data_IF_863109594344
#
_entry.id   IF_863109594344
#
_cell.length_a   1.000
_cell.length_b   1.000
_cell.length_c   1.000
_cell.angle_alpha   90.00
_cell.angle_beta   90.00
_cell.angle_gamma   90.00
#
_symmetry.space_group_name_H-M   'P 1'
#
loop_
_entity.id
_entity.type
_entity.pdbx_description
1 polymer ?
#
# COMPACT_ATOMS: atom_id res chain seq x y z
N UNK A 1 -75.70 9.64 -17.37
CA UNK A 1 -75.89 8.79 -16.28
C UNK A 1 -74.42 9.67 -15.54
N UNK A 2 -75.11 9.96 -14.28
CA UNK A 2 -74.15 10.29 -13.39
C UNK A 2 -73.84 9.31 -12.18
N UNK A 3 -72.71 9.32 -11.43
CA UNK A 3 -72.37 8.76 -9.97
C UNK A 3 -71.23 9.50 -9.47
N UNK A 4 -70.85 10.82 -9.06
CA UNK A 4 -70.39 10.83 -7.59
C UNK A 4 -69.25 10.55 -7.38
N UNK A 5 -69.10 11.53 -6.40
CA UNK A 5 -67.25 11.66 -5.53
C UNK A 5 -66.54 11.02 -4.51
N UNK A 6 -66.05 10.89 -4.28
CA UNK A 6 -65.12 11.01 -2.85
C UNK A 6 -63.85 11.75 -2.70
N UNK A 7 -63.80 12.89 -2.21
CA UNK A 7 -62.98 13.89 -1.91
C UNK A 7 -61.55 12.77 -0.64
N UNK A 8 -60.62 12.69 -0.47
CA UNK A 8 -59.55 12.42 -0.05
C UNK A 8 -58.51 13.18 0.40
N UNK A 9 -58.18 14.70 0.85
CA UNK A 9 -57.65 15.27 1.61
C UNK A 9 -56.13 14.48 1.95
N UNK A 10 -55.09 14.93 1.60
CA UNK A 10 -53.76 14.92 2.62
C UNK A 10 -52.86 16.09 1.72
N UNK A 11 -52.81 16.95 3.15
CA UNK A 11 -51.79 18.24 2.73
C UNK A 11 -50.99 18.23 2.67
N UNK A 12 -50.80 18.90 1.89
CA UNK A 12 -48.81 19.52 1.25
C UNK A 12 -49.00 20.34 2.72
N UNK A 13 -47.47 19.60 3.32
CA UNK A 13 -46.88 20.30 4.54
C UNK A 13 -45.62 20.99 3.72
N UNK A 14 -46.28 22.56 3.93
CA UNK A 14 -45.26 23.69 3.48
C UNK A 14 -44.04 23.68 4.72
N UNK A 15 -42.96 23.11 4.49
CA UNK A 15 -41.79 23.22 4.70
C UNK A 15 -40.84 24.23 4.41
N UNK A 16 -40.45 25.38 5.43
CA UNK A 16 -40.10 26.26 5.33
C UNK A 16 -38.63 26.22 4.53
N UNK A 17 -37.12 26.48 3.54
CA UNK A 17 -36.30 26.44 3.71
C UNK A 17 -34.95 26.79 4.66
N UNK A 18 -34.27 26.08 5.29
CA UNK A 18 -33.05 26.85 6.38
C UNK A 18 -34.10 26.46 7.86
N UNK A 19 -33.77 25.49 8.25
CA UNK A 19 -33.09 24.96 9.48
C UNK A 19 -32.11 23.92 9.41
N UNK A 20 -31.05 23.94 9.47
CA UNK A 20 -29.90 22.48 9.88
C UNK A 20 -29.97 21.91 11.15
N UNK A 21 -30.97 21.10 11.39
CA UNK A 21 -30.75 20.30 12.51
C UNK A 21 -29.53 19.54 12.69
N UNK A 22 -28.52 19.28 12.91
CA UNK A 22 -27.63 18.83 12.68
C UNK A 22 -27.80 17.80 13.93
N UNK A 23 -28.69 16.24 13.59
CA UNK A 23 -28.46 15.10 13.87
C UNK A 23 -29.08 13.63 13.00
N UNK A 24 -28.45 12.58 12.70
CA UNK A 24 -29.06 11.41 12.67
C UNK A 24 -28.64 11.17 11.13
N UNK A 25 -27.99 10.94 10.23
CA UNK A 25 -28.22 9.54 9.33
C UNK A 25 -28.12 8.48 9.75
N UNK A 26 -29.21 8.21 9.37
CA UNK A 26 -29.65 6.34 9.58
C UNK A 26 -28.19 5.36 9.02
N UNK A 27 -27.33 4.70 10.08
CA UNK A 27 -26.14 3.88 9.65
C UNK A 27 -26.95 2.64 8.67
N UNK A 28 -26.89 2.32 7.62
CA UNK A 28 -26.88 0.82 6.88
C UNK A 28 -25.56 0.22 7.39
N UNK A 29 -26.07 -0.68 8.40
CA UNK A 29 -25.18 -2.19 8.73
C UNK A 29 -24.59 -2.25 7.85
N UNK A 30 -23.51 -2.43 6.59
CA UNK A 30 -22.89 -3.42 6.18
C UNK A 30 -21.84 -3.47 7.24
N UNK A 31 -21.90 -5.40 7.43
CA UNK A 31 -20.70 -5.75 8.39
C UNK A 31 -19.33 -5.37 7.78
N UNK A 32 -18.45 -4.41 7.87
CA UNK A 32 -17.38 -4.14 7.57
C UNK A 32 -16.41 -5.07 8.41
N UNK A 33 -16.16 -6.58 8.30
CA UNK A 33 -14.66 -6.85 8.89
C UNK A 33 -14.17 -5.94 8.93
N UNK A 34 -13.60 -6.39 10.40
CA UNK A 34 -12.57 -5.33 11.13
C UNK A 34 -10.83 -5.46 10.23
N UNK A 35 -10.77 -4.58 9.25
CA UNK A 35 -9.60 -4.72 8.99
C UNK A 35 -8.22 -4.63 10.66
N UNK A 36 -8.42 -5.21 11.13
CA UNK A 36 -7.44 -4.83 12.62
C UNK A 36 -6.18 -4.17 11.89
N UNK A 37 -6.26 -3.24 12.02
CA UNK A 37 -4.71 -2.42 12.16
C UNK A 37 -3.87 -2.65 12.86
N UNK A 38 -3.30 -4.11 12.73
CA UNK A 38 -2.55 -3.94 13.59
C UNK A 38 -1.19 -3.14 13.37
N UNK A 39 -0.81 -2.77 14.76
CA UNK A 39 0.72 -1.91 15.24
C UNK A 39 2.03 -2.46 14.23
N UNK A 40 2.41 -1.37 13.38
CA UNK A 40 3.47 -1.78 12.46
C UNK A 40 4.37 -2.51 13.35
N UNK A 41 5.00 -3.40 12.37
CA UNK A 41 5.93 -5.01 12.91
C UNK A 41 6.92 -3.91 13.85
N UNK A 42 7.37 -4.03 15.10
CA UNK A 42 9.20 -3.70 15.80
C UNK A 42 10.14 -4.82 15.83
N UNK A 43 11.25 -4.49 15.82
CA UNK A 43 12.54 -5.30 15.85
C UNK A 43 12.34 -6.02 16.84
N UNK A 44 11.34 -5.62 18.03
CA UNK A 44 11.43 -6.64 19.32
C UNK A 44 10.62 -7.75 19.09
N UNK A 45 9.17 -7.28 17.81
CA UNK A 45 8.63 -8.61 17.97
C UNK A 45 9.01 -9.27 16.97
N UNK A 46 10.20 -9.12 15.60
CA UNK A 46 10.87 -9.85 14.85
C UNK A 46 11.85 -10.00 15.08
N UNK A 47 12.90 -10.32 15.96
CA UNK A 47 14.15 -10.41 16.04
C UNK A 47 15.22 -11.02 15.17
N UNK A 48 14.79 -11.99 14.43
CA UNK A 48 15.52 -12.63 13.10
C UNK A 48 15.61 -11.35 11.84
N UNK A 49 14.39 -10.34 11.85
CA UNK A 49 15.30 -9.35 10.76
C UNK A 49 16.39 -8.86 11.27
N UNK A 50 17.25 -8.50 10.52
CA UNK A 50 18.68 -7.73 10.37
C UNK A 50 18.23 -6.34 10.04
N UNK A 51 17.32 -6.36 8.80
CA UNK A 51 17.77 -5.17 8.21
C UNK A 51 16.57 -4.41 7.82
N UNK A 52 16.27 -3.38 9.24
CA UNK A 52 15.11 -2.46 9.40
C UNK A 52 15.36 -1.16 8.99
N UNK A 53 16.54 -0.57 8.71
CA UNK A 53 16.85 0.75 8.35
C UNK A 53 17.92 0.28 7.24
N UNK A 54 17.84 1.01 6.47
CA UNK A 54 18.62 1.22 5.29
C UNK A 54 20.45 1.06 5.59
N UNK A 55 20.60 1.84 6.50
CA UNK A 55 21.73 1.87 7.17
C UNK A 55 22.12 0.26 7.65
N UNK A 56 21.78 -0.68 8.14
CA UNK A 56 21.78 -2.07 8.39
C UNK A 56 22.28 -2.74 7.01
N UNK A 57 21.68 -2.52 5.90
CA UNK A 57 22.16 -3.23 5.07
C UNK A 57 23.36 -2.72 4.46
N UNK A 58 23.61 -1.57 4.61
CA UNK A 58 24.48 -0.87 4.02
C UNK A 58 26.12 -1.18 4.68
N UNK A 59 25.89 -1.30 6.06
CA UNK A 59 26.74 -1.70 6.99
C UNK A 59 27.46 -3.39 6.60
N UNK A 60 25.92 -3.79 6.34
CA UNK A 60 26.57 -5.38 6.10
C UNK A 60 27.06 -6.20 4.29
N UNK A 61 26.76 -5.18 3.75
CA UNK A 61 27.40 -5.32 2.16
C UNK A 61 28.93 -5.10 2.43
N UNK A 62 28.80 -3.88 3.79
CA UNK A 62 30.45 -3.74 3.93
C UNK A 62 31.41 -4.61 4.91
N UNK A 63 30.74 -5.63 5.69
CA UNK A 63 31.31 -6.64 5.98
C UNK A 63 31.74 -8.05 5.62
N UNK A 64 32.51 -8.54 6.05
CA UNK A 64 33.30 -9.52 5.48
C UNK A 64 31.84 -10.65 5.50
N UNK A 65 30.89 -10.74 6.07
CA UNK A 65 29.48 -11.67 5.65
C UNK A 65 29.40 -11.02 4.35
N UNK A 66 28.98 -9.82 4.12
CA UNK A 66 28.15 -9.23 2.71
C UNK A 66 29.04 -9.67 1.86
N UNK A 67 30.03 -9.37 2.02
CA UNK A 67 31.60 -9.17 0.72
C UNK A 67 31.28 -10.94 0.58
N UNK A 68 31.15 -12.16 0.87
CA UNK A 68 30.84 -13.29 0.71
C UNK A 68 29.59 -13.75 1.02
N UNK A 69 28.16 -12.95 0.93
CA UNK A 69 27.03 -13.52 1.02
C UNK A 69 26.90 -13.90 -0.40
N UNK A 70 26.17 -15.02 -0.37
CA UNK A 70 25.15 -15.43 -2.12
C UNK A 70 23.82 -15.00 -1.40
N UNK A 71 23.59 -14.29 -0.59
CA UNK A 71 21.74 -14.20 -0.77
C UNK A 71 21.34 -13.25 -1.29
N UNK A 72 21.81 -12.68 -2.50
CA UNK A 72 21.80 -12.16 -3.95
C UNK A 72 21.38 -10.78 -3.64
N UNK A 73 20.91 -9.99 -4.97
CA UNK A 73 20.46 -8.43 -5.03
C UNK A 73 19.14 -8.31 -4.20
N UNK A 74 18.90 -9.14 -3.42
CA UNK A 74 17.64 -9.11 -2.61
C UNK A 74 17.33 -9.87 -1.43
N UNK A 75 18.78 -10.00 -1.07
CA UNK A 75 18.77 -10.69 0.34
C UNK A 75 18.62 -9.52 1.43
N UNK A 76 18.14 -8.65 1.55
CA UNK A 76 17.94 -7.56 2.89
C UNK A 76 15.99 -7.39 2.84
N UNK A 77 15.31 -8.40 1.70
CA UNK A 77 14.26 -8.72 1.85
C UNK A 77 13.53 -9.63 2.72
N UNK A 78 14.04 -9.71 3.95
CA UNK A 78 13.97 -10.78 5.10
C UNK A 78 12.56 -11.21 4.94
N UNK A 79 11.94 -12.28 5.19
CA UNK A 79 11.36 -12.81 5.67
C UNK A 79 10.61 -13.09 7.14
N UNK A 80 9.87 -13.07 7.88
CA UNK A 80 9.40 -13.15 8.96
C UNK A 80 10.78 -13.67 9.72
N UNK A 81 11.16 -14.66 9.76
CA UNK A 81 12.03 -16.07 10.27
C UNK A 81 13.74 -15.61 9.55
N UNK A 82 13.71 -14.03 9.11
CA UNK A 82 15.03 -14.01 8.41
C UNK A 82 15.71 -14.25 7.57
N UNK A 83 14.74 -15.04 6.75
CA UNK A 83 15.50 -15.94 4.96
C UNK A 83 15.29 -14.46 4.15
N UNK A 84 15.78 -14.28 3.24
CA UNK A 84 15.77 -13.76 2.08
C UNK A 84 14.53 -14.81 0.89
N UNK A 85 14.43 -13.82 0.24
CA UNK A 85 12.96 -14.34 -0.73
C UNK A 85 13.64 -15.32 -1.66
N UNK A 86 12.82 -16.45 -1.54
CA UNK A 86 13.27 -17.61 -2.72
C UNK A 86 12.75 -17.10 -4.07
N UNK A 87 13.80 -17.48 -4.73
CA UNK A 87 13.91 -16.68 -6.54
C UNK A 87 12.40 -16.91 -7.26
N UNK A 88 11.22 -17.62 -6.50
CA UNK A 88 9.88 -17.44 -7.39
C UNK A 88 9.37 -16.37 -6.58
N UNK A 89 9.74 -16.23 -5.51
CA UNK A 89 9.25 -15.09 -4.92
C UNK A 89 9.62 -13.81 -5.44
N UNK A 90 10.94 -13.54 -5.55
CA UNK A 90 11.80 -12.59 -5.93
C UNK A 90 10.73 -12.46 -7.41
N UNK A 91 11.12 -13.37 -8.48
CA UNK A 91 10.40 -12.85 -9.95
C UNK A 91 8.82 -12.52 -9.25
N UNK A 92 7.87 -12.66 -8.80
CA UNK A 92 6.73 -12.53 -8.49
C UNK A 92 6.52 -10.80 -8.31
N UNK A 93 7.78 -10.48 -6.90
CA UNK A 93 7.95 -9.52 -6.63
C UNK A 93 8.23 -8.35 -7.43
N UNK A 94 9.10 -8.91 -8.50
CA UNK A 94 9.45 -7.82 -9.97
C UNK A 94 8.65 -7.47 -10.35
N UNK A 95 7.55 -8.87 -10.89
CA UNK A 95 6.71 -8.60 -12.29
C UNK A 95 5.20 -7.79 -11.21
N UNK A 96 5.38 -7.81 -9.96
CA UNK A 96 4.46 -6.89 -9.34
C UNK A 96 4.54 -5.56 -9.71
N UNK A 97 6.14 -5.04 -9.24
CA UNK A 97 6.92 -3.28 -9.06
C UNK A 97 6.54 -3.44 -10.74
N UNK A 98 6.28 -4.17 -12.09
CA UNK A 98 6.54 -3.53 -13.22
C UNK A 98 5.13 -3.07 -13.48
N UNK A 99 4.07 -4.05 -13.28
CA UNK A 99 2.91 -3.88 -13.26
C UNK A 99 2.47 -2.35 -12.71
N UNK A 100 2.90 -2.11 -11.68
CA UNK A 100 2.48 -0.40 -11.16
C UNK A 100 3.18 0.26 -11.64
N UNK A 101 4.53 0.13 -12.18
CA UNK A 101 4.90 1.19 -13.09
C UNK A 101 4.20 1.32 -14.60
N UNK A 102 3.77 0.54 -15.56
CA UNK A 102 2.92 0.45 -15.77
C UNK A 102 1.78 1.18 -16.15
N UNK A 103 1.22 0.95 -14.18
CA UNK A 103 0.02 1.44 -13.99
C UNK A 103 0.14 3.06 -13.58
N UNK A 104 1.74 3.57 -13.58
CA UNK A 104 1.55 4.94 -13.17
C UNK A 104 1.83 5.52 -14.77
N UNK A 105 1.94 4.86 -15.28
CA UNK A 105 2.27 5.54 -16.96
C UNK A 105 1.02 5.83 -17.56
N UNK A 106 0.10 4.62 -17.42
CA UNK A 106 -1.54 5.11 -17.72
C UNK A 106 -1.67 6.25 -17.22
N UNK A 107 -1.39 6.63 -15.71
CA UNK A 107 -2.12 7.60 -14.75
C UNK A 107 -1.41 8.94 -14.79
N UNK A 108 -0.63 9.08 -16.27
CA UNK A 108 1.18 9.75 -16.21
C UNK A 108 1.32 10.27 -14.90
N UNK A 109 1.54 9.34 -13.92
CA UNK A 109 2.22 9.41 -12.78
C UNK A 109 3.93 8.93 -12.93
N UNK A 110 3.75 8.64 -13.47
CA UNK A 110 5.36 7.97 -13.59
C UNK A 110 6.40 9.15 -13.89
N UNK A 111 7.45 8.90 -13.31
CA UNK A 111 8.44 9.86 -13.01
C UNK A 111 9.83 9.43 -14.18
N UNK A 112 10.11 10.83 -14.80
CA UNK A 112 11.99 10.63 -15.39
C UNK A 112 12.71 9.31 -14.64
N UNK A 113 12.90 9.97 -13.42
CA UNK A 113 13.55 9.08 -12.11
C UNK A 113 13.01 8.61 -11.39
N UNK A 114 13.08 7.36 -10.33
CA UNK A 114 12.52 7.13 -9.59
C UNK A 114 12.72 7.96 -8.63
N UNK A 115 14.17 9.21 -8.15
CA UNK A 115 13.97 9.77 -7.06
C UNK A 115 13.01 10.95 -7.42
N UNK A 116 12.04 11.49 -8.69
CA UNK A 116 11.25 12.21 -8.96
C UNK A 116 10.15 11.74 -8.67
N UNK A 117 10.05 10.43 -8.16
CA UNK A 117 8.53 10.17 -7.72
C UNK A 117 7.39 11.07 -6.76
N UNK A 118 6.42 11.52 -7.72
CA UNK A 118 5.52 12.03 -6.95
C UNK A 118 5.13 11.71 -5.27
N UNK A 119 4.52 12.25 -4.37
CA UNK A 119 3.98 11.75 -3.37
C UNK A 119 2.68 10.63 -3.75
N UNK A 120 1.89 11.21 -4.46
CA UNK A 120 0.95 10.54 -5.17
C UNK A 120 1.07 9.42 -5.71
N UNK A 121 2.10 9.03 -6.48
CA UNK A 121 3.07 7.79 -7.00
C UNK A 121 3.16 7.08 -6.15
N UNK A 122 4.60 7.44 -4.98
CA UNK A 122 4.89 6.78 -3.81
C UNK A 122 3.78 6.15 -3.20
N UNK A 123 2.38 6.91 -2.75
CA UNK A 123 1.66 6.05 -2.06
C UNK A 123 0.61 4.81 -3.01
N UNK A 124 0.72 5.18 -4.41
CA UNK A 124 0.14 4.45 -4.94
C UNK A 124 1.10 2.84 -4.73
N UNK A 125 2.10 2.86 -5.12
CA UNK A 125 3.47 1.62 -5.22
C UNK A 125 3.17 1.32 -3.71
N UNK A 126 3.14 1.97 -2.67
CA UNK A 126 3.78 1.36 -1.12
C UNK A 126 2.24 0.80 -0.95
N UNK A 127 1.51 1.02 -1.63
CA UNK A 127 -0.08 0.44 -1.17
C UNK A 127 -0.23 -0.88 -2.07
N UNK A 128 0.17 -1.32 -3.30
CA UNK A 128 0.19 -2.27 -4.07
C UNK A 128 0.43 -3.40 -3.43
N UNK A 129 2.10 -2.92 -2.81
CA UNK A 129 2.85 -3.80 -2.30
C UNK A 129 2.61 -4.43 -0.94
N UNK A 130 2.45 -3.25 0.11
CA UNK A 130 2.56 -4.20 1.25
C UNK A 130 1.19 -4.95 1.77
N UNK A 131 -0.01 -4.62 1.30
CA UNK A 131 -0.95 -5.54 0.55
C UNK A 131 -0.89 -6.63 0.13
N UNK A 132 0.25 -6.88 -0.84
CA UNK A 132 0.44 -8.21 -1.48
C UNK A 132 2.01 -9.10 -0.63
N UNK A 133 2.90 -8.44 -0.44
CA UNK A 133 3.94 -9.12 -0.04
C UNK A 133 4.40 -8.18 1.64
N UNK A 134 4.22 -9.54 2.66
CA UNK A 134 4.74 -8.87 4.04
C UNK A 134 6.12 -8.67 4.38
N UNK A 135 7.14 -9.07 3.45
CA UNK A 135 8.74 -8.97 3.39
C UNK A 135 8.80 -7.65 3.62
N UNK A 136 8.04 -6.36 2.92
CA UNK A 136 7.90 -4.74 3.03
C UNK A 136 7.87 -4.33 3.91
N UNK A 137 6.44 -5.00 4.86
CA UNK A 137 6.44 -4.30 6.45
C UNK A 137 7.56 -4.58 7.21
N UNK A 138 8.49 -5.39 7.32
CA UNK A 138 9.53 -5.57 8.01
C UNK A 138 10.47 -4.70 7.72
N UNK A 139 10.35 -3.63 7.67
CA UNK A 139 11.34 -1.91 7.29
C UNK A 139 10.57 -0.89 7.58
N UNK A 140 11.93 0.36 8.48
CA UNK A 140 11.53 1.68 8.55
C UNK A 140 10.77 2.59 7.27
N UNK A 141 10.13 3.08 7.44
CA UNK A 141 9.67 4.14 6.37
C UNK A 141 9.99 3.52 4.95
N UNK A 142 9.72 2.08 4.62
CA UNK A 142 9.56 1.71 3.76
C UNK A 142 10.88 1.67 2.39
N UNK A 143 12.10 1.62 3.12
CA UNK A 143 12.82 1.97 2.70
C UNK A 143 13.43 0.62 1.49
N UNK A 144 12.93 -0.32 2.17
CA UNK A 144 13.42 -1.43 0.95
C UNK A 144 12.69 -1.93 -0.03
N UNK A 145 11.40 -1.06 -0.44
CA UNK A 145 10.64 -0.86 -1.44
C UNK A 145 11.28 0.50 -2.38
N UNK A 146 11.56 0.89 -1.84
CA UNK A 146 12.77 2.75 -2.51
C UNK A 146 13.72 2.13 -3.28
N UNK A 147 14.44 1.30 -2.23
CA UNK A 147 15.81 0.85 -2.43
C UNK A 147 15.55 -0.14 -3.99
N UNK A 148 14.54 -0.91 -3.75
CA UNK A 148 14.48 -1.64 -4.78
C UNK A 148 14.07 -1.37 -5.88
N UNK A 149 13.06 -0.11 -6.02
CA UNK A 149 12.65 0.57 -7.29
C UNK A 149 13.69 1.19 -7.67
N UNK A 150 14.46 1.82 -7.08
CA UNK A 150 15.84 2.74 -7.33
C UNK A 150 16.75 2.11 -8.15
N UNK A 151 16.70 0.81 -8.05
CA UNK A 151 17.93 -0.08 -8.60
C UNK A 151 17.12 -0.91 -9.93
N UNK A 152 16.08 -1.17 -10.25
CA UNK A 152 15.17 -1.42 -10.99
C UNK A 152 14.43 -0.74 -12.31
N UNK A 153 13.95 0.59 -11.37
CA UNK A 153 13.32 1.04 -12.29
C UNK A 153 14.02 1.63 -13.69
N UNK A 154 15.08 2.15 -13.14
CA UNK A 154 15.72 2.80 -14.47
C UNK A 154 16.51 1.88 -16.00
N UNK A 155 16.15 0.26 -15.46
CA UNK A 155 15.94 -0.74 -16.31
C UNK A 155 15.23 -0.92 -16.99
N UNK A 156 14.17 -0.77 -16.52
CA UNK A 156 12.90 -0.86 -17.12
C UNK A 156 11.99 0.46 -17.62
N UNK A 157 12.72 1.73 -17.60
CA UNK A 157 12.17 2.83 -18.30
C UNK A 157 13.02 2.79 -19.66
N UNK A 158 13.98 2.23 -19.60
CA UNK A 158 14.64 2.59 -21.18
C UNK A 158 14.39 2.18 -22.52
#
# INVERSE_FOLDING_TARGET
>A
MAFQCLVGAVGLCDVDPCQVDGTTFPQATASLKSKVELAPPTPTDYPSIRFWDREDWDKYLESPEGQTSKQGTMGYLEDKDGNPPSREMAKAIRKLLRGGWVELVHRELAPLSWGRLSTSARQFIHGLRESTYPHFKFANNGWKLDYLASNTYPAWQK
#
